data_IF_197735101423
#
_entry.id   IF_197735101423
#
_cell.length_a   1.000
_cell.length_b   1.000
_cell.length_c   1.000
_cell.angle_alpha   90.00
_cell.angle_beta   90.00
_cell.angle_gamma   90.00
#
_symmetry.space_group_name_H-M   'P 1'
#
loop_
_entity.id
_entity.type
_entity.pdbx_description
1 polymer ?
#
# COMPACT_ATOMS: atom_id res chain seq x y z
N UNK A 1 0.12 8.98 14.82
CA UNK A 1 -0.14 7.71 14.75
C UNK A 1 0.04 6.70 15.74
N UNK A 2 -1.00 6.23 16.42
CA UNK A 2 -0.38 4.31 17.26
C UNK A 2 -0.15 3.59 16.62
N UNK A 3 1.15 2.72 16.51
CA UNK A 3 1.12 1.64 15.47
C UNK A 3 -0.09 0.52 16.12
N UNK A 4 -0.85 0.24 15.26
CA UNK A 4 -1.35 -1.08 15.03
C UNK A 4 -0.52 -1.97 15.69
N UNK A 5 -0.89 -2.70 16.68
CA UNK A 5 -0.51 -4.03 17.30
C UNK A 5 -1.49 -5.26 17.32
N UNK A 6 -0.59 -5.92 17.00
CA UNK A 6 -1.37 -7.47 16.42
C UNK A 6 -1.98 -7.77 18.22
N UNK A 7 -3.69 -7.94 17.61
CA UNK A 7 -4.60 -8.62 18.89
C UNK A 7 -5.63 -9.43 18.49
N UNK A 8 -6.94 -9.72 18.90
CA UNK A 8 -7.45 -10.58 18.33
C UNK A 8 -8.19 -10.12 16.89
N UNK A 9 -8.37 -9.01 16.93
CA UNK A 9 -9.22 -8.29 16.58
C UNK A 9 -8.57 -8.42 14.40
N UNK A 10 -7.72 -8.34 14.92
CA UNK A 10 -6.19 -8.30 13.67
C UNK A 10 -5.53 -9.32 13.61
N UNK A 11 -5.99 -10.40 14.04
CA UNK A 11 -5.19 -11.82 14.13
C UNK A 11 -4.99 -12.47 12.75
N UNK A 12 -5.87 -11.92 11.43
CA UNK A 12 -5.89 -12.62 10.35
C UNK A 12 -5.24 -11.72 9.32
N UNK A 13 -5.16 -11.00 9.85
CA UNK A 13 -3.99 -9.82 8.93
C UNK A 13 -2.91 -10.42 8.61
N UNK A 14 -2.17 -10.29 7.53
CA UNK A 14 -0.59 -11.09 7.54
C UNK A 14 0.32 -9.97 8.16
N UNK A 15 1.17 -9.95 9.00
CA UNK A 15 2.00 -9.67 10.21
C UNK A 15 3.55 -10.11 9.56
N UNK A 16 3.51 -11.20 9.82
CA UNK A 16 4.88 -11.69 9.53
C UNK A 16 5.46 -11.91 7.64
N UNK A 17 6.91 -11.80 7.37
CA UNK A 17 7.15 -11.60 5.93
C UNK A 17 7.10 -12.64 5.41
N UNK A 18 6.75 -14.19 5.69
CA UNK A 18 6.46 -15.93 5.12
C UNK A 18 5.13 -15.76 4.83
N UNK A 19 4.68 -14.94 5.53
CA UNK A 19 2.52 -14.22 5.03
C UNK A 19 2.97 -13.47 3.97
N UNK A 20 3.81 -12.77 3.90
CA UNK A 20 3.45 -11.76 2.96
C UNK A 20 3.64 -12.20 1.76
N UNK A 21 4.78 -13.14 1.72
CA UNK A 21 5.82 -13.84 0.46
C UNK A 21 4.94 -14.95 -0.09
N UNK A 22 4.26 -15.68 0.66
CA UNK A 22 3.08 -16.80 0.29
C UNK A 22 1.94 -15.87 -0.27
N UNK A 23 1.14 -14.99 0.09
CA UNK A 23 0.15 -14.65 -0.03
C UNK A 23 -0.32 -14.06 -1.14
N UNK A 24 -1.07 -14.64 -2.37
CA UNK A 24 -1.77 -13.84 -3.48
C UNK A 24 -2.40 -12.79 -3.66
N UNK A 25 -2.49 -12.14 -2.52
CA UNK A 25 -3.23 -10.69 -2.23
C UNK A 25 -4.42 -10.48 -2.95
N UNK A 26 -5.42 -11.55 -2.89
CA UNK A 26 -7.05 -10.97 -2.85
C UNK A 26 -7.01 -9.73 -2.85
N UNK A 27 -8.25 -9.15 -3.20
CA UNK A 27 -8.74 -8.00 -2.81
C UNK A 27 -9.43 -8.31 -1.54
N UNK A 28 -9.45 -7.73 -0.44
CA UNK A 28 -9.63 -7.42 0.85
C UNK A 28 -8.51 -7.87 1.37
N UNK A 29 -7.86 -8.63 1.17
CA UNK A 29 -6.33 -8.71 2.02
C UNK A 29 -5.79 -7.76 3.16
N UNK A 30 -6.07 -7.86 4.30
CA UNK A 30 -5.77 -6.83 4.90
C UNK A 30 -4.08 -7.19 5.71
N UNK A 31 -2.76 -6.37 5.76
CA UNK A 31 -1.77 -6.87 5.97
C UNK A 31 -1.02 -5.39 7.27
N UNK A 32 -0.51 -5.71 8.13
CA UNK A 32 -0.34 -4.85 9.55
C UNK A 32 -1.28 -4.00 9.37
N UNK A 33 -2.63 -4.52 9.28
CA UNK A 33 -3.92 -3.84 9.82
C UNK A 33 -3.46 -1.54 9.54
N UNK A 34 -2.30 -2.11 8.67
CA UNK A 34 -2.77 -0.56 7.99
C UNK A 34 -2.52 -0.25 6.45
N UNK A 35 -3.06 -1.65 5.62
CA UNK A 35 -3.13 -1.63 4.15
C UNK A 35 -4.28 -2.70 4.01
N UNK A 36 -5.25 -2.28 2.99
CA UNK A 36 -6.20 -3.21 2.52
C UNK A 36 -5.92 -3.17 0.72
N UNK A 37 -6.05 -4.34 0.51
CA UNK A 37 -6.04 -4.30 -1.30
C UNK A 37 -7.22 -4.00 -1.64
N UNK A 38 -7.58 -3.42 -2.62
CA UNK A 38 -8.96 -2.42 -3.38
C UNK A 38 -9.42 -2.90 -4.54
N UNK A 39 -7.86 -3.53 -5.08
CA UNK A 39 -7.88 -3.59 -6.38
C UNK A 39 -6.90 -4.67 -6.87
N UNK A 40 -6.95 -5.37 -8.00
CA UNK A 40 -6.20 -6.09 -8.46
C UNK A 40 -5.92 -6.76 -9.71
N UNK A 41 -4.69 -6.82 -10.48
CA UNK A 41 -5.12 -7.20 -12.00
C UNK A 41 -3.85 -8.16 -11.74
N UNK A 42 -3.34 -8.98 -13.11
CA UNK A 42 -2.40 -9.38 -12.83
C UNK A 42 -1.07 -8.97 -12.74
N UNK A 43 -0.88 -7.78 -13.31
CA UNK A 43 0.50 -6.54 -13.49
C UNK A 43 -0.13 -5.59 -12.82
N UNK A 44 -0.87 -5.52 -11.76
CA UNK A 44 -1.40 -4.53 -10.72
C UNK A 44 -1.89 -4.68 -9.32
N UNK A 45 -1.32 -4.20 -8.36
CA UNK A 45 -1.98 -4.06 -7.48
C UNK A 45 -1.97 -3.13 -6.57
N UNK A 46 -3.72 -2.34 -6.41
CA UNK A 46 -3.84 -1.09 -5.73
C UNK A 46 -4.06 -1.78 -4.09
N UNK A 47 -3.48 -0.37 -3.29
CA UNK A 47 -3.60 -0.53 -1.95
C UNK A 47 -4.36 0.32 -1.49
N UNK A 48 -5.26 0.49 -0.40
CA UNK A 48 -6.14 1.68 0.41
C UNK A 48 -4.99 1.40 2.09
N UNK A 49 -4.85 2.68 2.49
CA UNK A 49 -4.37 2.67 3.25
C UNK A 49 -3.82 4.48 4.11
N UNK A 50 -3.25 4.27 5.19
CA UNK A 50 -2.94 5.75 6.17
C UNK A 50 -3.76 5.41 7.65
N UNK A 51 -5.13 5.27 7.79
CA UNK A 51 -5.65 4.50 8.57
C UNK A 51 -5.85 2.90 8.34
N UNK A 52 -6.32 2.42 9.54
CA UNK A 52 -6.34 0.73 9.40
C UNK A 52 -7.46 0.97 8.64
N UNK A 53 -7.87 -0.53 8.25
CA UNK A 53 -9.03 -0.43 7.01
C UNK A 53 -10.30 -0.67 7.68
N UNK A 54 -10.18 -0.82 8.97
CA UNK A 54 -11.47 -1.21 9.95
C UNK A 54 -11.79 0.09 10.44
N UNK A 55 -10.98 1.15 10.28
CA UNK A 55 -11.84 2.70 10.39
C UNK A 55 -12.88 3.27 9.13
N UNK A 56 -13.68 3.27 9.40
CA UNK A 56 -14.52 4.01 8.01
C UNK A 56 -14.48 3.19 6.80
N UNK A 57 -14.38 1.65 7.24
CA UNK A 57 -14.34 0.76 5.51
C UNK A 57 -14.99 1.00 4.79
N UNK A 58 -15.94 1.65 4.39
CA UNK A 58 -16.49 2.09 3.31
C UNK A 58 -16.95 3.92 3.13
N UNK A 59 -16.17 4.34 4.15
CA UNK A 59 -16.51 5.66 4.25
C UNK A 59 -15.25 6.64 4.13
N UNK A 60 -15.50 7.94 3.71
CA UNK A 60 -14.41 9.11 3.62
C UNK A 60 -13.34 8.78 4.83
N UNK A 61 -12.15 9.26 4.37
CA UNK A 61 -11.13 8.89 5.43
C UNK A 61 -9.83 10.24 5.27
N UNK A 62 -9.56 10.68 6.33
CA UNK A 62 -8.32 11.83 6.48
C UNK A 62 -7.31 10.82 5.88
N UNK A 63 -6.18 12.63 5.31
CA UNK A 63 -4.58 10.79 4.56
C UNK A 63 -5.44 9.83 3.55
N UNK A 64 -6.55 9.45 3.18
CA UNK A 64 -6.60 8.37 2.51
C UNK A 64 -5.85 7.98 1.28
N UNK A 65 -5.13 7.02 1.38
CA UNK A 65 -3.60 6.59 0.67
C UNK A 65 -4.39 5.95 0.44
N UNK A 66 -4.16 6.09 -1.33
CA UNK A 66 -4.15 4.73 -2.42
C UNK A 66 -2.79 4.73 -3.19
N UNK A 67 -2.12 3.66 -2.80
CA UNK A 67 -1.13 2.84 -3.76
C UNK A 67 -1.24 1.87 -4.47
N UNK A 68 -0.62 2.50 -6.11
CA UNK A 68 -0.42 1.16 -6.82
C UNK A 68 0.98 1.02 -7.19
N UNK A 69 1.00 -0.42 -6.91
CA UNK A 69 1.87 -1.11 -7.55
C UNK A 69 1.76 -1.75 -8.67
N UNK A 70 2.35 -1.33 -9.90
CA UNK A 70 2.77 -2.13 -11.32
C UNK A 70 3.75 -2.71 -11.63
N UNK A 71 3.51 -3.37 -12.49
CA UNK A 71 5.41 -4.67 -13.21
C UNK A 71 4.84 -4.31 -14.58
N UNK A 72 5.34 -4.26 -15.72
CA UNK A 72 5.43 -4.16 -16.72
C UNK A 72 6.88 -4.72 -17.09
N UNK A 73 6.59 -6.14 -18.38
CA UNK A 73 7.51 -6.89 -18.71
C UNK A 73 7.84 -6.17 -20.34
N UNK A 74 9.46 -5.92 -20.45
CA UNK A 74 9.74 -5.70 -21.75
C UNK A 74 10.65 -7.08 -21.92
N UNK A 75 10.08 -7.89 -23.47
CA UNK A 75 10.28 -9.34 -23.69
C UNK A 75 11.28 -8.54 -24.45
N UNK A 76 11.93 -7.51 -25.29
CA UNK A 76 12.95 -7.02 -25.80
C UNK A 76 14.11 -7.07 -25.55
N UNK A 77 13.90 -6.09 -23.87
CA UNK A 77 15.17 -6.38 -23.69
C UNK A 77 15.63 -7.29 -22.62
N UNK A 78 14.92 -8.19 -21.92
CA UNK A 78 14.22 -8.73 -20.41
C UNK A 78 14.39 -8.25 -19.44
N UNK A 79 14.26 -7.04 -19.32
CA UNK A 79 13.71 -6.24 -18.16
C UNK A 79 12.38 -6.11 -17.57
N UNK A 80 12.46 -6.32 -16.49
CA UNK A 80 10.52 -6.36 -15.80
C UNK A 80 10.78 -4.64 -15.18
N UNK A 81 10.04 -3.65 -15.31
CA UNK A 81 9.89 -2.30 -14.25
C UNK A 81 8.66 -2.56 -13.29
N UNK A 82 9.35 -2.36 -12.15
CA UNK A 82 8.08 -1.79 -11.13
C UNK A 82 7.86 -0.43 -11.04
N UNK A 83 6.73 -0.42 -10.84
CA UNK A 83 6.38 0.99 -10.38
C UNK A 83 5.26 1.27 -9.54
N UNK A 84 5.28 2.12 -8.44
CA UNK A 84 4.51 2.76 -7.57
C UNK A 84 3.88 4.06 -7.31
N UNK A 85 2.86 4.40 -8.03
CA UNK A 85 1.96 5.85 -7.69
C UNK A 85 1.46 5.77 -6.43
N UNK A 86 1.59 6.62 -5.26
CA UNK A 86 0.41 6.85 -4.49
C UNK A 86 0.01 8.71 -4.78
N UNK A 87 -0.82 8.29 -3.93
CA UNK A 87 -1.94 9.61 -4.08
C UNK A 87 -2.66 9.73 -2.87
N UNK A 88 -2.35 11.17 -2.30
CA UNK A 88 -2.79 10.99 -1.04
C UNK A 88 -4.10 12.04 -1.16
N UNK A 89 -5.47 11.35 -0.69
CA UNK A 89 -6.79 12.15 -0.50
C UNK A 89 -7.25 12.61 1.07
N UNK A 90 -8.05 13.89 1.29
CA UNK A 90 -8.18 13.66 2.27
C UNK A 90 -9.91 14.18 1.70
N UNK A 91 -10.51 12.71 2.38
CA UNK A 91 -12.19 12.39 2.19
C UNK A 91 -13.10 13.28 2.90
N UNK A 92 -12.54 13.90 3.80
CA UNK A 92 -13.35 14.20 4.94
C UNK A 92 -13.53 16.04 4.99
N UNK A 93 -11.88 16.51 4.65
CA UNK A 93 -11.96 17.76 4.71
C UNK A 93 -13.05 18.94 3.26
N UNK A 94 -13.65 18.33 2.80
CA UNK A 94 -14.19 18.80 1.23
C UNK A 94 -13.26 19.81 0.40
N UNK A 95 -11.60 19.30 0.49
CA UNK A 95 -10.91 19.65 -0.81
C UNK A 95 -10.11 21.06 0.36
N UNK A 96 -10.30 21.03 1.29
CA UNK A 96 -9.57 22.44 2.24
C UNK A 96 -7.86 22.15 2.49
N UNK A 97 -7.36 22.30 1.46
CA UNK A 97 -5.82 22.48 2.04
C UNK A 97 -5.01 21.46 0.94
N UNK A 98 -4.07 21.35 1.63
CA UNK A 98 -3.02 20.11 0.88
C UNK A 98 -2.71 18.88 2.26
N UNK A 99 -3.11 17.81 2.18
CA UNK A 99 -2.88 16.97 2.83
C UNK A 99 -1.95 16.50 3.47
N UNK A 100 -0.45 16.66 2.47
CA UNK A 100 0.84 16.65 2.89
C UNK A 100 1.64 18.01 2.63
N UNK A 101 2.63 18.70 3.98
CA UNK A 101 4.02 19.33 3.30
C UNK A 101 5.09 18.56 2.97
N UNK A 102 5.72 19.86 2.03
CA UNK A 102 6.86 19.64 1.56
C UNK A 102 7.62 18.00 2.47
N UNK A 103 8.06 18.62 3.67
CA UNK A 103 9.02 17.74 4.07
C UNK A 103 8.42 16.04 3.79
N UNK A 104 7.00 16.18 4.74
CA UNK A 104 6.03 14.90 4.53
C UNK A 104 6.04 14.15 3.41
N UNK A 105 5.89 14.88 2.15
CA UNK A 105 6.42 14.14 0.72
C UNK A 105 7.48 13.70 0.75
N UNK A 106 8.27 14.50 1.05
CA UNK A 106 9.77 13.89 0.75
C UNK A 106 10.26 12.72 1.28
N UNK A 107 9.69 12.74 2.57
CA UNK A 107 9.74 11.54 3.77
C UNK A 107 8.70 10.18 2.98
N UNK A 108 7.35 10.41 2.70
CA UNK A 108 6.57 9.31 2.04
C UNK A 108 7.30 9.21 0.56
N UNK A 109 7.95 9.71 -0.46
CA UNK A 109 8.77 9.18 -1.30
C UNK A 109 9.64 8.32 -0.94
N UNK A 110 10.89 8.21 -0.21
CA UNK A 110 12.24 7.65 0.66
C UNK A 110 11.29 6.65 1.09
N UNK A 111 9.83 6.23 1.94
CA UNK A 111 9.52 5.48 2.46
C UNK A 111 8.78 4.56 1.31
N UNK A 112 8.37 4.97 0.06
CA UNK A 112 7.42 4.10 -0.89
C UNK A 112 8.76 3.37 -1.80
N UNK A 113 10.21 4.11 -1.71
CA UNK A 113 11.13 3.75 -2.48
C UNK A 113 11.84 2.26 -1.83
N UNK A 114 12.04 2.25 -0.38
CA UNK A 114 12.03 2.01 0.50
C UNK A 114 11.35 0.13 0.21
N UNK A 115 10.04 0.28 0.37
CA UNK A 115 8.50 -0.41 0.11
C UNK A 115 8.84 -1.20 -1.26
N UNK A 116 9.16 -0.44 -2.55
CA UNK A 116 9.36 -1.16 -3.48
C UNK A 116 10.65 -1.56 -4.03
N UNK A 117 11.73 -1.74 -3.43
CA UNK A 117 13.05 -1.90 -3.44
C UNK A 117 13.24 -3.09 -2.58
N UNK A 118 12.70 -3.42 -1.30
CA UNK A 118 12.47 -4.66 -0.80
C UNK A 118 11.83 -5.81 -0.91
N UNK A 119 10.23 -4.85 -1.57
CA UNK A 119 9.28 -6.10 -2.79
C UNK A 119 10.51 -6.82 -3.62
N UNK A 120 11.37 -6.00 -4.57
CA UNK A 120 11.78 -6.14 -5.83
C UNK A 120 13.21 -7.35 -5.49
N UNK A 121 13.56 -7.19 -4.25
CA UNK A 121 14.51 -8.02 -3.81
C UNK A 121 14.10 -9.53 -3.72
N UNK A 122 13.06 -9.99 -3.52
CA UNK A 122 12.25 -11.10 -3.70
C UNK A 122 11.75 -11.51 -4.75
N UNK A 123 12.17 -10.85 -5.79
CA UNK A 123 12.05 -11.43 -7.16
C UNK A 123 13.05 -11.97 -7.34
N UNK A 124 13.02 -13.58 -7.26
CA UNK A 124 14.19 -13.75 -8.50
C UNK A 124 13.43 -14.96 -9.37
N UNK A 125 14.77 -14.84 -9.92
CA UNK A 125 14.32 -15.93 -11.44
C UNK A 125 14.73 -17.12 -11.35
#
# INVERSE_FOLDING_TARGET
MEKARKNESNATDLWEKEQLLKSTYQVGTIFADDFIVVDKSPNSLMLRGGLSPRVSPEGPREMDTFITLTTELDPQTRVARFNLKSMVLDGVSEGKGVPLGGVEIFMHQQYAKLLLTAGVDHCVA
#
